data_IF_790270040775
#
_entry.id   IF_790270040775
#
_cell.length_a   1.000
_cell.length_b   1.000
_cell.length_c   1.000
_cell.angle_alpha   90.00
_cell.angle_beta   90.00
_cell.angle_gamma   90.00
#
_symmetry.space_group_name_H-M   'P 1'
#
loop_
_entity.id
_entity.type
_entity.pdbx_description
1 polymer ?
#
# COMPACT_ATOMS: atom_id res chain seq x y z
N UNK A 1 -35.62 3.75 -1.81
CA UNK A 1 -35.79 3.06 -0.61
C UNK A 1 -37.04 2.22 -0.43
N UNK A 2 -37.77 2.86 -0.26
CA UNK A 2 -39.22 2.17 0.61
C UNK A 2 -39.96 1.45 -0.78
N UNK A 3 -40.12 2.15 -1.83
CA UNK A 3 -41.03 1.30 -2.80
C UNK A 3 -40.23 0.13 -3.74
N UNK A 4 -39.53 0.32 -4.27
CA UNK A 4 -38.49 -0.50 -4.81
C UNK A 4 -37.72 -1.41 -3.73
N UNK A 5 -36.83 -0.94 -2.68
CA UNK A 5 -36.37 -1.61 -2.24
C UNK A 5 -37.29 -2.35 -0.79
N UNK A 6 -38.34 -1.90 -0.77
CA UNK A 6 -39.35 -2.00 0.58
C UNK A 6 -39.07 -2.05 1.85
N UNK A 7 -37.66 -1.58 2.05
CA UNK A 7 -37.41 -0.83 2.87
C UNK A 7 -38.23 -0.58 4.73
N UNK A 8 -38.53 -0.79 5.57
CA UNK A 8 -39.65 -0.51 6.57
C UNK A 8 -39.08 1.24 6.94
N UNK A 9 -39.65 1.85 6.94
CA UNK A 9 -40.03 3.34 6.73
C UNK A 9 -39.37 3.86 8.50
N UNK A 10 -39.82 3.23 9.33
CA UNK A 10 -39.72 3.43 11.08
C UNK A 10 -38.28 2.83 10.97
N UNK A 11 -37.41 2.04 10.30
CA UNK A 11 -36.02 1.65 10.51
C UNK A 11 -35.29 2.91 9.55
N UNK A 12 -35.48 3.84 8.97
CA UNK A 12 -34.95 4.32 8.49
C UNK A 12 -34.49 6.27 9.01
N UNK A 13 -33.78 6.47 9.21
CA UNK A 13 -33.33 7.54 9.86
C UNK A 13 -32.59 8.56 8.60
N UNK A 14 -32.55 10.33 8.86
CA UNK A 14 -31.55 11.11 7.69
C UNK A 14 -31.21 11.64 8.41
N UNK A 15 -29.74 12.58 8.30
CA UNK A 15 -28.99 13.47 8.75
C UNK A 15 -28.99 14.16 7.85
N UNK A 16 -29.13 15.56 8.03
CA UNK A 16 -28.82 16.99 7.21
C UNK A 16 -28.28 17.95 7.89
N UNK A 17 -27.44 18.87 6.85
CA UNK A 17 -26.39 19.60 7.50
C UNK A 17 -27.42 20.81 8.65
N UNK A 18 -26.39 21.14 9.49
CA UNK A 18 -26.87 21.87 10.46
C UNK A 18 -28.10 23.50 10.38
N UNK A 19 -27.04 23.90 9.03
CA UNK A 19 -27.41 25.36 8.26
C UNK A 19 -28.45 24.86 7.10
N UNK A 20 -28.56 23.62 6.48
CA UNK A 20 -29.61 23.60 5.60
C UNK A 20 -31.18 23.03 5.85
N UNK A 21 -31.58 24.13 6.40
CA UNK A 21 -33.16 24.29 6.29
C UNK A 21 -34.01 23.52 5.32
N UNK A 22 -33.47 23.94 4.33
CA UNK A 22 -34.18 23.39 2.75
C UNK A 22 -34.40 21.66 3.13
N UNK A 23 -33.41 21.17 3.32
CA UNK A 23 -32.87 19.83 3.15
C UNK A 23 -34.10 18.95 4.28
N UNK A 24 -34.16 20.03 5.20
CA UNK A 24 -35.08 19.61 7.09
C UNK A 24 -36.33 19.53 6.14
N UNK A 25 -36.96 20.81 5.84
CA UNK A 25 -38.31 20.96 5.56
C UNK A 25 -38.94 20.07 4.14
N UNK A 26 -37.96 19.50 3.73
CA UNK A 26 -38.31 18.77 2.67
C UNK A 26 -38.40 17.04 3.24
N UNK A 27 -37.76 16.70 4.04
CA UNK A 27 -37.50 15.53 4.62
C UNK A 27 -38.88 15.60 5.48
N UNK A 28 -39.05 16.73 6.63
CA UNK A 28 -40.28 16.69 7.60
C UNK A 28 -41.78 16.89 7.15
N UNK A 29 -42.12 17.66 5.73
CA UNK A 29 -43.16 17.93 5.35
C UNK A 29 -43.33 17.14 4.49
N UNK A 30 -42.22 17.25 2.91
CA UNK A 30 -42.53 16.73 2.16
C UNK A 30 -42.95 15.01 1.90
N UNK A 31 -41.61 14.46 2.39
CA UNK A 31 -41.32 13.45 2.39
C UNK A 31 -42.26 12.66 4.09
N UNK A 32 -41.83 13.54 4.96
CA UNK A 32 -42.97 13.06 6.18
C UNK A 32 -42.32 12.09 7.12
N UNK A 33 -41.05 12.35 7.18
CA UNK A 33 -40.14 11.53 8.46
C UNK A 33 -39.99 11.83 9.54
N UNK A 34 -40.43 11.43 10.62
CA UNK A 34 -40.69 11.70 11.90
C UNK A 34 -39.48 12.49 12.51
N UNK A 35 -39.91 13.24 13.15
CA UNK A 35 -38.76 14.16 13.72
C UNK A 35 -37.82 13.51 14.51
N UNK A 36 -38.25 12.68 14.97
CA UNK A 36 -37.25 11.88 16.18
C UNK A 36 -36.34 10.79 15.38
N UNK A 37 -36.34 10.89 13.76
CA UNK A 37 -35.36 10.38 13.16
C UNK A 37 -34.44 11.16 12.16
N UNK A 38 -34.47 12.22 12.36
CA UNK A 38 -34.14 13.64 11.63
C UNK A 38 -32.59 14.13 12.59
N UNK A 39 -31.29 14.12 12.33
CA UNK A 39 -30.30 14.31 13.38
C UNK A 39 -30.01 15.57 12.07
N UNK A 40 -29.32 16.82 12.60
CA UNK A 40 -28.81 17.99 12.22
C UNK A 40 -27.56 17.86 12.35
N UNK A 41 -26.45 17.59 11.54
CA UNK A 41 -25.22 17.32 11.80
C UNK A 41 -24.30 18.97 11.41
N UNK A 42 -22.95 19.03 12.12
CA UNK A 42 -21.97 20.00 11.57
C UNK A 42 -21.24 19.62 10.54
N UNK A 43 -20.12 20.47 10.04
CA UNK A 43 -19.68 20.64 8.38
C UNK A 43 -19.03 18.93 8.79
N UNK A 44 -18.73 18.09 9.87
CA UNK A 44 -17.66 17.09 9.87
C UNK A 44 -18.40 15.96 8.94
N UNK A 45 -20.29 15.75 9.31
CA UNK A 45 -20.65 15.02 8.93
C UNK A 45 -21.66 14.88 7.34
N UNK A 46 -22.08 16.35 7.20
CA UNK A 46 -23.31 16.91 6.73
C UNK A 46 -22.30 17.79 5.87
N UNK A 47 -21.46 17.96 5.83
CA UNK A 47 -20.82 19.09 4.16
C UNK A 47 -19.31 18.29 3.50
N UNK A 48 -20.19 17.87 2.53
CA UNK A 48 -19.32 16.88 1.06
C UNK A 48 -18.45 17.86 0.29
N UNK A 49 -17.32 17.14 -0.05
CA UNK A 49 -16.13 17.24 -0.84
C UNK A 49 -15.64 16.74 -1.59
N UNK A 50 -15.18 17.02 -2.54
CA UNK A 50 -14.67 16.47 -3.39
C UNK A 50 -12.79 15.66 -3.05
N UNK A 51 -12.20 16.61 -2.60
CA UNK A 51 -10.86 17.11 -2.13
C UNK A 51 -10.33 18.46 -1.08
N UNK A 52 -9.52 18.83 -1.24
CA UNK A 52 -8.72 20.03 -0.58
C UNK A 52 -9.67 21.13 -1.64
N UNK A 53 -10.00 20.84 -2.72
CA UNK A 53 -10.70 22.03 -3.71
C UNK A 53 -11.22 21.36 -4.64
N UNK A 54 -12.02 21.79 -5.26
CA UNK A 54 -12.94 21.36 -6.25
C UNK A 54 -14.70 21.25 -6.00
N UNK A 55 -15.88 20.92 -6.13
CA UNK A 55 -16.94 21.46 -6.23
C UNK A 55 -17.10 20.44 -4.34
N UNK A 56 -18.38 20.95 -3.73
CA UNK A 56 -18.82 20.63 -2.39
C UNK A 56 -19.76 21.06 -2.18
N UNK A 57 -20.63 21.02 -0.79
CA UNK A 57 -21.73 21.53 -0.84
C UNK A 57 -21.98 20.62 0.46
N UNK A 58 -23.59 21.06 1.01
CA UNK A 58 -24.13 20.33 2.16
C UNK A 58 -24.38 18.59 1.38
N UNK A 59 -24.65 17.85 2.52
CA UNK A 59 -25.20 16.69 2.22
C UNK A 59 -26.40 16.19 3.27
N UNK A 60 -27.37 15.44 2.57
CA UNK A 60 -28.42 14.44 3.66
C UNK A 60 -28.10 13.23 3.39
N UNK A 61 -27.88 12.07 4.32
CA UNK A 61 -27.35 10.58 4.18
C UNK A 61 -28.74 10.19 4.77
N UNK A 62 -28.83 9.53 4.43
CA UNK A 62 -29.61 7.89 4.76
C UNK A 62 -29.43 6.61 5.83
N UNK A 63 -29.85 6.38 6.97
CA UNK A 63 -29.10 5.83 7.86
C UNK A 63 -30.24 4.05 7.99
N UNK A 64 -29.76 3.04 7.77
CA UNK A 64 -30.70 2.06 8.18
C UNK A 64 -30.51 2.15 9.66
N UNK A 65 -31.57 1.54 10.45
CA UNK A 65 -31.33 0.93 12.02
C UNK A 65 -31.24 -0.87 11.39
N UNK A 66 -30.06 -1.61 12.37
CA UNK A 66 -30.05 -2.86 12.20
C UNK A 66 -30.92 -4.13 13.43
N UNK A 67 -31.30 -3.22 14.48
CA UNK A 67 -32.20 -3.25 15.70
C UNK A 67 -31.42 -3.04 16.82
N UNK A 68 -32.06 -3.06 17.91
CA UNK A 68 -31.59 -3.09 19.65
C UNK A 68 -30.14 -4.37 19.35
N UNK A 69 -30.45 -5.33 18.74
CA UNK A 69 -29.17 -6.58 19.09
C UNK A 69 -27.58 -5.90 18.76
N UNK A 70 -28.00 -4.94 17.78
CA UNK A 70 -26.42 -4.62 17.47
C UNK A 70 -25.96 -3.32 18.11
N UNK A 71 -24.65 -3.11 18.74
CA UNK A 71 -24.17 -1.73 19.12
C UNK A 71 -24.18 -0.55 18.52
N UNK A 72 -24.43 0.06 18.90
CA UNK A 72 -24.21 2.00 18.49
C UNK A 72 -25.53 2.30 18.67
N UNK A 73 -25.45 3.79 18.53
CA UNK A 73 -26.73 4.82 18.89
C UNK A 73 -26.68 5.40 17.49
N UNK A 74 -27.73 6.31 16.85
CA UNK A 74 -28.45 7.28 15.90
C UNK A 74 -27.61 8.51 15.63
N UNK A 75 -27.17 8.66 14.20
CA UNK A 75 -26.20 9.31 13.66
C UNK A 75 -26.54 10.92 14.55
N UNK A 76 -25.48 11.22 14.82
CA UNK A 76 -25.33 13.12 15.92
C UNK A 76 -25.17 12.44 17.30
N UNK A 77 -24.95 10.67 17.64
CA UNK A 77 -25.23 10.65 19.31
C UNK A 77 -23.49 10.48 19.32
N UNK A 78 -23.04 9.96 20.59
CA UNK A 78 -22.21 10.38 21.21
C UNK A 78 -21.50 8.75 20.97
N UNK A 79 -22.18 7.86 20.54
CA UNK A 79 -22.46 6.50 19.97
C UNK A 79 -22.40 6.02 18.12
N UNK A 80 -22.96 7.11 17.97
CA UNK A 80 -22.83 6.59 16.22
C UNK A 80 -22.17 5.78 15.48
N UNK A 81 -20.45 5.93 16.23
CA UNK A 81 -19.51 4.87 15.33
C UNK A 81 -19.74 3.56 15.50
N UNK A 82 -21.13 2.70 15.87
CA UNK A 82 -21.53 1.83 16.41
C UNK A 82 -22.19 1.14 14.92
N UNK A 83 -22.23 -0.11 14.72
CA UNK A 83 -22.56 -0.91 13.67
C UNK A 83 -24.38 -1.01 13.47
N UNK A 84 -25.07 -0.33 14.35
CA UNK A 84 -26.38 -0.70 14.36
C UNK A 84 -27.11 0.68 13.36
N UNK A 85 -26.78 1.45 13.09
CA UNK A 85 -27.33 2.80 12.07
C UNK A 85 -26.01 3.22 11.37
N UNK A 86 -26.52 2.00 10.03
CA UNK A 86 -25.38 1.78 9.03
C UNK A 86 -25.54 3.08 7.89
N UNK A 87 -24.97 4.11 7.22
CA UNK A 87 -25.37 4.98 6.42
C UNK A 87 -25.03 4.29 4.93
N UNK A 88 -26.78 4.35 4.24
CA UNK A 88 -26.66 3.49 3.53
C UNK A 88 -26.68 4.45 1.83
N UNK A 89 -27.13 5.62 2.22
CA UNK A 89 -27.42 6.22 1.04
C UNK A 89 -26.94 8.02 1.22
N UNK A 90 -25.86 8.92 0.46
CA UNK A 90 -25.41 10.08 1.20
C UNK A 90 -26.11 10.82 -0.74
N UNK A 91 -26.70 11.82 -0.32
CA UNK A 91 -27.25 12.68 -1.44
C UNK A 91 -26.56 13.91 -1.19
N UNK A 92 -25.03 14.70 -2.25
CA UNK A 92 -24.62 15.56 -1.75
C UNK A 92 -25.48 16.38 -2.34
N UNK A 93 -25.87 17.92 -2.50
CA UNK A 93 -25.98 19.33 -2.82
C UNK A 93 -25.08 19.76 -3.18
N UNK A 94 -24.31 19.77 -4.69
CA UNK A 94 -23.11 20.40 -4.84
C UNK A 94 -23.47 22.18 -4.93
N UNK A 95 -23.03 22.36 -4.32
CA UNK A 95 -23.34 24.66 -4.06
C UNK A 95 -22.47 25.08 -4.76
N UNK A 96 -21.54 24.79 -3.79
CA UNK A 96 -20.02 25.73 -3.96
C UNK A 96 -19.10 24.77 -5.01
N UNK A 97 -18.00 25.76 -5.08
CA UNK A 97 -16.80 24.98 -5.49
C UNK A 97 -15.78 25.96 -4.73
N UNK A 98 -14.62 25.01 -3.89
CA UNK A 98 -14.03 24.93 -2.92
C UNK A 98 -12.44 25.84 -3.50
N UNK A 99 -11.86 26.80 -3.37
CA UNK A 99 -10.54 27.16 -3.57
C UNK A 99 -9.16 26.75 -3.03
N UNK A 100 -8.32 26.81 -2.95
CA UNK A 100 -7.15 26.70 -2.69
C UNK A 100 -7.02 27.49 -1.18
N UNK A 101 -7.67 28.48 -1.51
CA UNK A 101 -7.47 29.22 -0.27
C UNK A 101 -8.83 29.14 1.17
N UNK A 102 -9.35 27.86 0.33
CA UNK A 102 -10.38 27.59 1.33
C UNK A 102 -11.90 28.27 1.00
N UNK A 103 -11.90 29.46 0.02
CA UNK A 103 -12.60 29.92 -0.30
C UNK A 103 -14.10 29.56 -0.57
N UNK A 104 -15.53 29.22 -0.55
CA UNK A 104 -17.22 28.90 -0.96
C UNK A 104 -17.22 29.86 -2.22
N UNK A 105 -17.19 29.80 -3.23
CA UNK A 105 -17.84 30.28 -4.40
C UNK A 105 -19.05 28.98 -5.39
N UNK A 106 -20.13 30.27 -5.26
CA UNK A 106 -21.62 29.63 -6.07
C UNK A 106 -20.92 28.82 -7.30
N UNK A 107 -21.48 27.38 -7.32
CA UNK A 107 -21.83 26.80 -8.56
C UNK A 107 -22.58 27.78 -9.99
N UNK A 108 -22.33 27.74 -10.64
CA UNK A 108 -23.21 28.37 -11.76
C UNK A 108 -24.73 27.73 -12.32
N UNK A 109 -24.24 25.92 -11.79
CA UNK A 109 -25.51 25.38 -12.01
C UNK A 109 -25.20 24.48 -10.85
N UNK A 110 -26.03 24.46 -9.38
CA UNK A 110 -26.07 23.46 -8.45
C UNK A 110 -26.34 22.15 -8.85
N UNK A 111 -25.65 21.09 -9.03
CA UNK A 111 -25.94 19.85 -8.94
C UNK A 111 -26.23 18.67 -7.76
N UNK A 112 -26.40 17.27 -8.17
CA UNK A 112 -26.43 16.20 -6.98
C UNK A 112 -25.51 15.45 -7.87
N UNK A 113 -25.15 14.84 -6.82
CA UNK A 113 -24.34 13.80 -6.41
C UNK A 113 -24.91 12.60 -5.54
N UNK A 114 -25.33 11.53 -6.18
CA UNK A 114 -25.34 10.38 -4.96
C UNK A 114 -24.64 9.26 -4.52
N UNK A 115 -24.23 8.98 -3.60
CA UNK A 115 -23.31 7.45 -3.91
C UNK A 115 -24.45 6.67 -2.65
N UNK A 116 -24.47 5.55 -2.95
CA UNK A 116 -24.91 4.37 -2.22
C UNK A 116 -24.23 3.57 -2.11
N UNK A 117 -23.67 2.99 -1.22
CA UNK A 117 -22.55 1.48 -0.81
C UNK A 117 -23.49 0.03 -1.34
N UNK A 118 -23.55 -0.21 -2.19
CA UNK A 118 -23.95 -1.23 -2.73
C UNK A 118 -23.73 -2.46 -1.72
N UNK A 119 -22.49 -2.94 -1.27
CA UNK A 119 -22.43 -3.53 -0.20
C UNK A 119 -23.10 -3.80 1.35
N UNK A 120 -23.17 -2.53 1.26
CA UNK A 120 -24.00 -1.68 2.82
C UNK A 120 -25.65 -2.27 2.48
N UNK A 121 -26.09 -1.66 1.19
CA UNK A 121 -27.78 -2.09 1.39
C UNK A 121 -27.76 -3.43 0.87
N UNK A 122 -26.65 -4.18 0.08
CA UNK A 122 -27.22 -5.76 0.06
C UNK A 122 -27.05 -6.08 1.88
N UNK A 123 -26.54 -5.92 2.39
CA UNK A 123 -26.27 -6.20 3.90
C UNK A 123 -27.87 -6.22 4.82
N UNK A 124 -28.02 -4.86 4.40
CA UNK A 124 -29.18 -4.27 4.78
C UNK A 124 -30.62 -5.70 4.46
N UNK A 125 -30.67 -5.50 2.67
CA UNK A 125 -31.52 -6.80 1.98
C UNK A 125 -31.59 -8.22 2.34
N UNK A 126 -30.27 -8.25 2.86
CA UNK A 126 -30.01 -9.88 3.34
C UNK A 126 -30.17 -9.92 4.66
N UNK A 127 -30.58 -9.11 5.42
CA UNK A 127 -30.77 -9.15 6.68
C UNK A 127 -29.70 -9.57 7.65
N UNK A 128 -27.84 -8.71 6.98
CA UNK A 128 -27.14 -9.51 8.13
C UNK A 128 -27.15 -7.66 7.95
N UNK A 129 -25.86 -7.44 9.20
CA UNK A 129 -25.41 -6.44 9.87
C UNK A 129 -23.42 -6.57 9.14
N UNK A 130 -23.12 -7.22 9.04
CA UNK A 130 -22.01 -7.30 8.48
C UNK A 130 -21.98 -6.97 6.83
N UNK A 131 -21.07 -6.31 6.00
CA UNK A 131 -21.00 -6.57 4.66
C UNK A 131 -20.31 -7.59 4.26
N UNK A 132 -19.42 -8.05 5.27
CA UNK A 132 -18.98 -9.53 4.82
C UNK A 132 -19.88 -11.12 4.98
N UNK A 133 -21.04 -10.74 5.43
CA UNK A 133 -22.09 -11.53 5.52
C UNK A 133 -22.68 -11.82 4.54
N UNK A 134 -22.49 -10.40 3.62
CA UNK A 134 -23.45 -10.94 2.32
C UNK A 134 -22.75 -11.70 1.25
N UNK A 135 -23.96 -12.49 0.60
CA UNK A 135 -23.31 -13.23 -0.54
C UNK A 135 -21.65 -13.20 -1.30
N UNK A 136 -21.64 -12.63 -1.53
CA UNK A 136 -20.24 -12.10 -2.51
C UNK A 136 -19.44 -12.09 -1.72
N UNK A 137 -19.15 -11.64 -0.69
CA UNK A 137 -17.80 -11.44 0.37
C UNK A 137 -18.12 -12.80 0.87
N UNK A 138 -19.34 -13.65 1.42
CA UNK A 138 -19.04 -15.03 1.56
C UNK A 138 -18.66 -16.06 1.13
N UNK A 139 -19.26 -16.03 -0.50
CA UNK A 139 -18.46 -16.51 -1.25
C UNK A 139 -16.42 -16.25 -1.34
N UNK A 140 -16.45 -15.01 -1.41
CA UNK A 140 -15.11 -14.77 -1.27
C UNK A 140 -13.83 -15.49 0.22
N UNK A 141 -14.59 -14.95 0.85
CA UNK A 141 -14.11 -15.74 2.33
C UNK A 141 -13.83 -17.13 2.36
N UNK A 142 -15.03 -17.93 1.96
CA UNK A 142 -14.40 -19.53 0.99
C UNK A 142 -13.67 -19.48 0.75
N UNK A 143 -13.74 -18.88 -0.15
CA UNK A 143 -12.51 -19.54 -1.41
C UNK A 143 -11.37 -19.11 -0.91
N UNK A 144 -10.85 -17.93 0.00
CA UNK A 144 -9.88 -18.02 0.59
C UNK A 144 -9.51 -18.91 1.50
N UNK A 145 -10.74 -19.54 2.62
CA UNK A 145 -10.27 -19.71 3.05
C UNK A 145 -9.81 -21.14 3.05
N UNK A 146 -10.90 -22.17 1.53
CA UNK A 146 -10.15 -23.19 0.84
C UNK A 146 -8.83 -23.42 0.48
N UNK A 147 -8.47 -21.87 -0.09
CA UNK A 147 -7.18 -21.51 -1.06
C UNK A 147 -6.12 -22.07 0.10
N UNK A 148 -6.13 -20.98 1.55
CA UNK A 148 -5.70 -21.65 2.82
C UNK A 148 -5.38 -22.94 3.48
N UNK A 149 -6.38 -23.64 2.63
CA UNK A 149 -6.66 -24.92 3.47
C UNK A 149 -7.43 -24.92 5.09
N UNK A 150 -7.78 -23.71 5.59
CA UNK A 150 -8.46 -23.78 6.61
C UNK A 150 -9.70 -23.45 6.95
N UNK A 151 -10.66 -24.66 8.30
CA UNK A 151 -11.98 -24.15 8.38
C UNK A 151 -12.44 -22.66 8.19
N UNK A 152 -13.42 -22.55 7.64
CA UNK A 152 -13.84 -21.52 7.38
C UNK A 152 -15.21 -20.83 8.51
N UNK A 153 -14.89 -19.67 9.94
CA UNK A 153 -15.35 -19.79 10.59
C UNK A 153 -17.18 -19.34 10.59
N UNK A 154 -17.71 -20.23 11.77
CA UNK A 154 -19.15 -20.16 11.51
C UNK A 154 -19.80 -18.98 12.47
N UNK A 155 -20.77 -18.52 11.67
CA UNK A 155 -20.86 -16.99 12.30
C UNK A 155 -21.79 -17.06 13.79
N UNK A 156 -21.88 -18.21 14.43
CA UNK A 156 -22.24 -18.27 15.89
C UNK A 156 -21.78 -18.79 17.00
N UNK A 157 -20.05 -18.74 16.74
CA UNK A 157 -18.82 -19.54 17.30
C UNK A 157 -18.57 -17.88 17.97
N UNK A 158 -18.31 -17.93 19.15
CA UNK A 158 -17.84 -16.89 20.37
C UNK A 158 -16.11 -17.08 20.64
N UNK A 159 -15.23 -17.81 19.90
CA UNK A 159 -13.92 -17.91 20.35
C UNK A 159 -13.01 -16.76 20.01
N UNK A 160 -12.20 -16.40 20.27
CA UNK A 160 -11.12 -15.06 20.31
C UNK A 160 -10.07 -15.61 18.88
N UNK A 161 -9.90 -16.65 18.97
CA UNK A 161 -9.09 -17.42 17.75
C UNK A 161 -9.93 -17.55 16.46
N UNK A 162 -11.16 -17.79 16.25
CA UNK A 162 -12.24 -16.99 15.58
C UNK A 162 -12.48 -16.00 14.79
N UNK A 163 -12.33 -15.17 15.94
CA UNK A 163 -12.49 -13.61 15.53
C UNK A 163 -11.47 -12.90 14.84
N UNK A 164 -10.04 -13.30 15.13
CA UNK A 164 -8.96 -13.35 14.40
C UNK A 164 -9.13 -13.89 12.75
N UNK A 165 -9.49 -14.91 12.71
CA UNK A 165 -9.57 -16.01 11.40
C UNK A 165 -10.38 -15.38 10.77
N UNK A 166 -12.00 -14.49 11.19
CA UNK A 166 -12.55 -13.73 10.67
C UNK A 166 -12.21 -12.39 9.80
N UNK A 167 -11.65 -11.89 10.83
CA UNK A 167 -11.03 -10.50 10.32
C UNK A 167 -9.66 -10.57 9.59
N UNK A 168 -9.28 -11.61 9.12
CA UNK A 168 -8.26 -12.08 8.15
C UNK A 168 -8.65 -12.81 7.04
N UNK A 169 -9.49 -13.60 7.28
CA UNK A 169 -10.32 -13.48 5.75
C UNK A 169 -10.94 -12.28 5.19
N UNK A 170 -11.77 -11.67 5.77
CA UNK A 170 -12.39 -10.13 5.49
C UNK A 170 -11.09 -9.45 4.84
N UNK A 171 -10.38 -9.33 5.29
CA UNK A 171 -9.20 -8.27 4.43
C UNK A 171 -8.55 -9.10 3.27
N UNK A 172 -8.13 -10.54 3.53
CA UNK A 172 -8.00 -11.13 2.16
C UNK A 172 -9.12 -11.32 0.95
N UNK A 173 -10.77 -10.98 1.43
CA UNK A 173 -11.91 -11.06 0.62
C UNK A 173 -11.57 -9.74 -0.18
N UNK A 174 -11.51 -8.55 1.06
CA UNK A 174 -11.56 -7.29 0.30
C UNK A 174 -10.67 -6.58 -0.76
N UNK A 175 -9.12 -7.39 -0.36
CA UNK A 175 -8.00 -7.03 -0.79
C UNK A 175 -7.72 -7.61 -2.16
N UNK A 176 -8.74 -9.30 -2.41
CA UNK A 176 -8.67 -9.59 -3.39
C UNK A 176 -9.96 -8.83 -4.92
N UNK A 177 -10.95 -8.37 -4.09
CA UNK A 177 -11.67 -7.34 -5.03
C UNK A 177 -10.82 -5.75 -5.30
N UNK A 178 -9.93 -5.58 -4.68
CA UNK A 178 -9.74 -3.82 -4.96
C UNK A 178 -8.45 -4.75 -6.51
N UNK A 179 -7.39 -5.67 -5.41
CA UNK A 179 -6.51 -6.32 -6.75
C UNK A 179 -6.80 -6.21 -8.19
N UNK A 180 -8.02 -7.44 -8.10
CA UNK A 180 -7.91 -7.61 -9.12
C UNK A 180 -8.50 -6.61 -10.25
N UNK A 181 -9.59 -5.68 -9.64
CA UNK A 181 -9.95 -4.38 -10.48
C UNK A 181 -9.17 -3.78 -10.90
N UNK A 182 -7.48 -3.45 -9.60
CA UNK A 182 -6.95 -2.28 -10.57
C UNK A 182 -6.21 -3.12 -11.31
N UNK A 183 -5.60 -4.11 -11.29
CA UNK A 183 -4.76 -4.83 -12.32
C UNK A 183 -5.93 -5.02 -13.55
N UNK A 184 -7.13 -4.76 -13.60
CA UNK A 184 -7.67 -5.25 -14.99
C UNK A 184 -7.76 -3.66 -15.03
N UNK A 185 -7.79 -2.79 -14.87
CA UNK A 185 -7.30 -0.94 -15.23
C UNK A 185 -6.23 -1.20 -15.78
N UNK A 186 -5.42 -2.17 -15.20
CA UNK A 186 -3.52 -1.29 -16.38
C UNK A 186 -3.12 -1.11 -14.90
N UNK A 187 -3.41 -1.37 -14.00
CA UNK A 187 -1.92 -0.88 -13.10
C UNK A 187 -1.54 -2.22 -12.46
N UNK A 188 -0.10 -1.84 -12.25
CA UNK A 188 0.77 -2.76 -12.22
C UNK A 188 1.75 -2.41 -10.37
N UNK A 189 1.82 -3.58 -9.67
CA UNK A 189 2.73 -3.63 -8.50
C UNK A 189 3.99 -2.83 -9.34
N UNK A 190 4.38 -1.66 -8.46
CA UNK A 190 5.66 -0.99 -8.51
C UNK A 190 5.41 -0.34 -6.92
N UNK A 191 7.47 0.47 -6.91
CA UNK A 191 7.47 1.17 -5.76
C UNK A 191 6.77 2.72 -5.85
N UNK A 192 6.27 3.24 -6.68
CA UNK A 192 5.69 4.62 -6.62
C UNK A 192 4.43 4.34 -6.78
N UNK A 193 3.32 5.72 -6.75
CA UNK A 193 2.20 6.25 -7.14
C UNK A 193 1.19 4.88 -7.06
N UNK A 194 0.65 4.97 -8.19
CA UNK A 194 -0.79 3.86 -7.80
C UNK A 194 -0.26 2.49 -8.18
N UNK A 195 0.58 1.82 -8.62
CA UNK A 195 1.35 0.53 -8.65
C UNK A 195 1.82 0.12 -7.24
N UNK A 196 2.52 1.24 -6.52
CA UNK A 196 2.83 1.35 -4.73
C UNK A 196 1.38 0.76 -3.68
N UNK A 197 0.36 1.57 -4.32
CA UNK A 197 -0.98 1.11 -3.59
C UNK A 197 -1.50 -0.24 -3.60
N UNK A 198 -1.24 -0.92 -5.05
CA UNK A 198 -1.67 -2.14 -5.15
C UNK A 198 -0.66 -3.20 -4.78
N UNK A 199 0.74 -2.62 -4.98
CA UNK A 199 1.82 -3.61 -4.28
C UNK A 199 1.55 -3.79 -2.91
N UNK A 200 0.87 -2.54 -1.72
CA UNK A 200 0.35 -2.69 -0.47
C UNK A 200 -0.41 -3.63 -0.01
N UNK A 201 -1.77 -3.51 -0.90
CA UNK A 201 -2.85 -4.37 -0.73
C UNK A 201 -2.68 -5.78 -0.68
N UNK A 202 -1.59 -6.01 -1.81
CA UNK A 202 -1.56 -7.52 -2.33
C UNK A 202 -0.79 -8.24 -1.34
N UNK A 203 0.43 -7.27 -1.00
CA UNK A 203 1.42 -7.51 0.12
C UNK A 203 0.68 -8.00 1.81
N UNK A 204 -0.19 -6.91 2.23
CA UNK A 204 -1.28 -6.99 3.24
C UNK A 204 -1.97 -8.41 3.38
N UNK A 205 -2.79 -8.67 2.35
CA UNK A 205 -3.40 -9.64 2.12
C UNK A 205 -2.67 -10.98 2.18
N UNK A 206 -1.25 -11.42 1.37
CA UNK A 206 -0.47 -12.21 1.80
C UNK A 206 -0.11 -12.62 3.26
N UNK A 207 0.33 -11.25 3.53
CA UNK A 207 0.60 -11.60 5.41
C UNK A 207 -0.33 -11.97 6.02
N UNK A 208 -1.53 -11.94 5.81
CA UNK A 208 -2.63 -12.55 6.22
C UNK A 208 -3.12 -13.67 5.68
N UNK A 209 -2.68 -14.10 5.36
CA UNK A 209 -2.71 -15.90 4.55
C UNK A 209 -1.38 -16.31 5.20
N UNK A 210 -0.68 -15.65 5.21
CA UNK A 210 0.64 -16.42 6.13
C UNK A 210 0.66 -16.44 7.94
N UNK A 211 -0.23 -15.35 8.08
CA UNK A 211 -0.50 -15.42 9.43
C UNK A 211 -1.61 -16.56 10.16
N UNK A 212 -2.49 -16.99 9.25
CA UNK A 212 -3.31 -18.16 9.53
C UNK A 212 -2.83 -19.05 9.62
N UNK A 213 -1.81 -19.39 8.46
CA UNK A 213 -1.18 -21.16 8.15
C UNK A 213 0.11 -21.07 8.56
N UNK A 214 0.81 -20.11 8.46
CA UNK A 214 2.39 -20.39 8.78
C UNK A 214 3.21 -20.41 7.19
N UNK A 215 2.10 -20.67 6.25
CA UNK A 215 2.74 -21.19 5.10
C UNK A 215 3.07 -20.09 4.04
N UNK A 216 3.98 -20.05 3.15
CA UNK A 216 4.61 -19.31 1.84
C UNK A 216 4.25 -19.57 0.76
N UNK A 217 3.04 -20.82 0.92
CA UNK A 217 2.38 -20.98 -0.65
C UNK A 217 1.46 -19.83 -1.10
N UNK A 218 2.00 -20.33 -2.67
CA UNK A 218 1.20 -18.78 -2.99
C UNK A 218 -0.14 -19.14 -3.18
N UNK A 219 -1.23 -18.31 -3.10
CA UNK A 219 -3.06 -18.90 -2.70
C UNK A 219 -3.11 -17.42 -3.38
N UNK A 220 -3.11 -16.04 -3.28
CA UNK A 220 -3.80 -15.40 -4.03
C UNK A 220 -4.09 -15.00 -4.72
N UNK A 221 -3.56 -15.23 -5.99
CA UNK A 221 -3.92 -15.58 -7.10
C UNK A 221 -4.73 -16.80 -7.57
N UNK A 222 -4.78 -17.83 -6.89
CA UNK A 222 -6.11 -18.55 -6.75
C UNK A 222 -7.80 -18.00 -6.94
N UNK A 223 -7.45 -17.33 -6.05
CA UNK A 223 -9.06 -15.84 -5.55
C UNK A 223 -8.80 -15.48 -6.76
N UNK A 224 -8.80 -15.19 -7.81
CA UNK A 224 -9.22 -14.71 -9.15
C UNK A 224 -10.22 -14.80 -9.43
N UNK A 225 -10.64 -16.30 -9.61
CA UNK A 225 -11.44 -16.64 -10.14
C UNK A 225 -12.86 -16.69 -9.16
N UNK A 226 -12.51 -16.50 -8.55
CA UNK A 226 -14.05 -16.55 -7.17
C UNK A 226 -14.43 -14.99 -7.28
N UNK A 227 -13.56 -13.98 -7.60
CA UNK A 227 -13.61 -13.26 -7.82
C UNK A 227 -14.66 -12.45 -8.90
N UNK A 228 -14.13 -13.06 -10.35
CA UNK A 228 -14.61 -13.72 -11.57
C UNK A 228 -15.93 -14.11 -11.61
N UNK A 229 -16.01 -15.03 -10.30
CA UNK A 229 -17.50 -15.92 -10.58
C UNK A 229 -18.61 -15.08 -9.78
N UNK A 230 -18.08 -14.11 -8.96
CA UNK A 230 -19.47 -13.11 -8.34
C UNK A 230 -19.66 -11.90 -9.28
N UNK A 231 -18.66 -11.51 -9.90
CA UNK A 231 -18.79 -10.19 -10.34
C UNK A 231 -18.22 -9.96 -11.71
N UNK A 232 -18.23 -10.93 -12.64
CA UNK A 232 -18.11 -11.44 -14.04
C UNK A 232 -18.85 -10.74 -14.78
N UNK A 233 -19.99 -11.03 -13.82
CA UNK A 233 -21.50 -10.91 -14.83
C UNK A 233 -21.86 -9.34 -15.19
N UNK A 234 -21.38 -8.58 -14.33
CA UNK A 234 -21.38 -6.96 -13.99
C UNK A 234 -20.19 -6.14 -14.32
N UNK A 235 -19.20 -7.08 -14.71
CA UNK A 235 -18.06 -6.64 -15.09
C UNK A 235 -17.08 -7.56 -16.14
N UNK A 236 -17.60 -7.35 -17.43
CA UNK A 236 -17.34 -8.85 -18.25
C UNK A 236 -15.92 -8.64 -19.16
N UNK A 237 -15.19 -7.11 -18.29
CA UNK A 237 -13.93 -7.16 -18.73
C UNK A 237 -12.10 -8.05 -17.70
N UNK A 238 -13.49 -8.34 -16.87
CA UNK A 238 -12.66 -9.77 -15.73
C UNK A 238 -12.56 -10.84 -16.51
N UNK A 239 -13.43 -11.35 -17.08
CA UNK A 239 -13.35 -12.81 -17.98
C UNK A 239 -12.17 -12.55 -18.79
N UNK A 240 -11.98 -11.28 -19.24
CA UNK A 240 -11.52 -11.35 -20.45
C UNK A 240 -9.41 -10.83 -20.16
N UNK A 241 -9.38 -10.56 -18.67
CA UNK A 241 -8.21 -10.00 -18.64
C UNK A 241 -7.63 -11.18 -17.12
N UNK A 242 -8.39 -12.32 -16.89
CA UNK A 242 -8.23 -13.30 -15.92
C UNK A 242 -6.71 -13.76 -15.41
N UNK A 243 -6.74 -14.20 -17.38
CA UNK A 243 -5.23 -15.53 -16.72
C UNK A 243 -4.27 -13.92 -16.76
N UNK A 244 -4.39 -12.74 -16.86
CA UNK A 244 -2.81 -11.96 -16.78
C UNK A 244 -3.36 -11.27 -15.26
N UNK A 245 -4.08 -11.06 -15.06
CA UNK A 245 -4.30 -10.84 -13.39
C UNK A 245 -3.70 -11.62 -12.69
N UNK A 246 -3.92 -13.27 -12.80
CA UNK A 246 -3.81 -14.56 -11.96
C UNK A 246 -2.04 -14.14 -12.07
N UNK A 247 -1.64 -14.10 -13.30
CA UNK A 247 0.10 -14.15 -13.09
C UNK A 247 0.59 -12.80 -12.65
N UNK A 248 -0.05 -11.53 -12.57
CA UNK A 248 0.70 -10.53 -12.09
C UNK A 248 0.61 -10.79 -10.49
N UNK A 249 -0.59 -10.98 -10.40
CA UNK A 249 -1.16 -11.75 -8.42
C UNK A 249 0.29 -12.67 -8.53
N UNK A 250 0.52 -13.32 -8.69
CA UNK A 250 1.73 -14.89 -8.69
C UNK A 250 2.61 -14.34 -8.48
N UNK A 251 2.98 -13.54 -9.50
CA UNK A 251 4.75 -13.03 -9.72
C UNK A 251 4.96 -12.37 -8.51
N UNK A 252 4.31 -11.21 -8.04
CA UNK A 252 4.63 -10.73 -7.11
C UNK A 252 4.28 -11.70 -5.08
N UNK A 253 3.23 -12.42 -5.39
CA UNK A 253 3.35 -13.63 -4.26
C UNK A 253 4.16 -14.07 -4.14
N UNK A 254 5.48 -14.59 -5.33
CA UNK A 254 6.57 -15.17 -5.45
C UNK A 254 7.43 -14.05 -5.07
N UNK A 255 7.63 -12.66 -5.00
CA UNK A 255 8.34 -12.02 -5.01
C UNK A 255 8.61 -11.90 -3.10
N UNK A 256 7.11 -11.55 -2.94
CA UNK A 256 7.51 -11.12 -1.94
C UNK A 256 7.77 -12.45 -0.69
N UNK A 257 7.16 -13.30 -0.90
CA UNK A 257 7.44 -14.94 -0.33
C UNK A 257 8.86 -14.85 0.01
N UNK A 258 10.07 -14.47 -0.65
CA UNK A 258 11.41 -14.37 -0.44
C UNK A 258 11.69 -13.92 0.42
N UNK A 259 11.00 -12.65 0.59
CA UNK A 259 11.81 -11.58 1.64
C UNK A 259 10.47 -11.83 3.14
N UNK A 260 9.54 -11.82 2.84
CA UNK A 260 8.38 -12.04 3.80
C UNK A 260 9.20 -13.19 5.53
N UNK A 261 9.44 -13.92 5.14
CA UNK A 261 10.13 -14.61 6.63
C UNK A 261 11.42 -14.05 7.40
N UNK A 262 12.09 -13.28 6.32
CA UNK A 262 13.14 -12.64 7.02
C UNK A 262 12.71 -11.35 7.43
N UNK A 263 12.16 -10.40 6.96
CA UNK A 263 11.24 -9.10 7.17
C UNK A 263 10.20 -9.40 8.57
N UNK A 264 9.72 -10.86 8.87
CA UNK A 264 8.87 -10.94 9.78
C UNK A 264 10.03 -11.15 11.24
N UNK A 265 11.08 -11.94 11.09
CA UNK A 265 11.94 -12.29 12.15
C UNK A 265 12.92 -11.21 12.47
N UNK A 266 13.38 -10.46 11.54
CA UNK A 266 13.46 -9.21 12.07
C UNK A 266 13.07 -8.13 12.70
N UNK A 267 11.20 -8.16 11.85
CA UNK A 267 10.64 -7.32 13.07
C UNK A 267 10.19 -8.11 14.59
N UNK A 268 9.88 -9.36 14.62
CA UNK A 268 9.82 -9.43 16.06
C UNK A 268 11.31 -9.81 16.66
N UNK A 269 12.37 -10.06 16.34
CA UNK A 269 13.41 -9.56 17.24
C UNK A 269 13.72 -7.90 17.46
N UNK A 270 13.50 -7.26 16.86
CA UNK A 270 13.04 -5.72 17.13
C UNK A 270 11.97 -5.39 18.45
N UNK A 271 10.81 -6.02 18.06
CA UNK A 271 9.84 -6.15 19.07
C UNK A 271 9.98 -6.84 20.29
N UNK A 272 11.03 -7.94 20.77
CA UNK A 272 11.35 -8.34 21.27
C UNK A 272 12.44 -7.51 22.22
N UNK A 273 13.50 -7.06 21.60
CA UNK A 273 14.57 -6.10 21.96
C UNK A 273 13.66 -4.74 22.67
N UNK A 274 12.70 -4.39 22.00
CA UNK A 274 11.73 -3.17 22.23
C UNK A 274 11.28 -3.28 23.79
N UNK A 275 10.35 -4.98 23.81
CA UNK A 275 9.98 -4.98 25.09
C UNK A 275 11.20 -5.14 26.46
N UNK A 276 12.34 -6.10 26.43
CA UNK A 276 13.32 -5.31 26.96
C UNK A 276 13.74 -3.96 27.36
N UNK A 277 13.54 -3.28 26.45
CA UNK A 277 14.03 -1.93 26.82
C UNK A 277 13.16 -1.34 27.31
N UNK A 278 11.73 -1.44 27.54
CA UNK A 278 10.39 -0.70 27.81
C UNK A 278 10.04 0.45 26.90
N UNK A 279 10.42 0.34 25.85
CA UNK A 279 9.90 1.25 24.80
C UNK A 279 8.58 0.99 24.26
N UNK A 280 7.93 1.73 23.69
CA UNK A 280 6.25 1.08 22.97
C UNK A 280 6.37 2.07 21.82
N UNK A 281 7.22 2.42 20.78
CA UNK A 281 7.68 2.86 19.50
C UNK A 281 8.68 2.35 18.75
N UNK A 282 7.95 1.78 17.78
CA UNK A 282 9.38 0.97 16.49
C UNK A 282 10.52 2.32 16.10
N UNK A 283 11.62 1.93 16.24
CA UNK A 283 12.42 2.93 15.47
C UNK A 283 12.11 3.17 13.93
N UNK A 284 12.17 4.37 13.71
CA UNK A 284 12.10 5.10 12.39
C UNK A 284 12.88 3.83 11.76
N UNK A 285 14.36 3.79 11.70
CA UNK A 285 15.49 2.91 11.28
C UNK A 285 14.91 0.90 11.12
N UNK A 286 14.22 0.77 11.94
CA UNK A 286 13.75 -0.76 11.97
C UNK A 286 12.79 -0.64 10.74
N UNK A 287 11.95 0.71 10.83
CA UNK A 287 10.52 0.72 9.99
C UNK A 287 11.27 1.11 8.74
N UNK A 288 12.46 1.84 8.38
CA UNK A 288 12.77 1.86 7.18
C UNK A 288 13.51 0.76 6.61
N UNK A 289 14.38 -0.05 7.23
CA UNK A 289 15.14 -1.29 7.32
C UNK A 289 14.20 -2.52 6.02
N UNK A 290 12.97 -2.41 7.23
CA UNK A 290 11.55 -3.51 6.94
C UNK A 290 11.34 -3.04 5.54
N UNK A 291 10.89 -1.55 5.38
CA UNK A 291 10.49 -1.06 3.85
C UNK A 291 11.52 -1.08 2.70
N UNK A 292 12.75 -0.95 2.94
CA UNK A 292 13.83 -0.62 1.56
C UNK A 292 14.44 -1.72 1.45
N UNK A 293 15.04 -2.73 2.40
CA UNK A 293 15.27 -4.11 2.28
C UNK A 293 14.36 -5.46 2.14
N UNK A 294 13.42 -5.08 2.50
CA UNK A 294 12.50 -6.61 2.83
C UNK A 294 11.47 -6.36 2.05
N UNK A 295 10.93 -5.02 1.80
CA UNK A 295 10.27 -4.73 0.69
C UNK A 295 8.39 -4.38 1.71
N UNK A 296 8.95 -3.98 3.07
CA UNK A 296 7.41 -4.09 3.79
C UNK A 296 6.80 -2.67 3.51
N UNK A 297 5.38 -2.66 3.69
CA UNK A 297 5.15 -1.18 3.52
C UNK A 297 5.14 -0.73 4.66
N UNK A 298 5.14 0.42 4.93
CA UNK A 298 4.64 0.81 6.04
C UNK A 298 3.83 0.39 7.45
N UNK A 299 2.67 1.08 6.49
CA UNK A 299 1.57 0.44 6.99
C UNK A 299 0.88 -1.04 7.39
N UNK A 300 2.26 -1.94 6.45
CA UNK A 300 2.06 -3.12 7.02
C UNK A 300 2.63 -3.36 8.57
N UNK A 301 3.72 -2.69 8.22
CA UNK A 301 4.38 -2.60 9.79
C UNK A 301 4.13 -2.24 11.10
N UNK A 302 3.01 -0.83 10.72
CA UNK A 302 2.42 -0.38 11.79
C UNK A 302 1.44 -1.01 12.20
N UNK A 303 0.47 -1.82 11.35
CA UNK A 303 -0.62 -2.85 11.29
C UNK A 303 -0.01 -3.56 12.36
N UNK A 304 0.90 -4.73 12.14
CA UNK A 304 1.89 -5.54 12.78
C UNK A 304 2.17 -4.99 14.50
N UNK A 305 2.65 -4.03 14.75
CA UNK A 305 2.77 -2.80 15.70
C UNK A 305 2.14 -3.36 16.61
N UNK A 306 0.28 -2.52 16.07
CA UNK A 306 -0.91 -2.24 16.73
C UNK A 306 -1.20 -3.28 16.88
N UNK A 307 -1.26 -4.67 16.05
CA UNK A 307 -1.72 -5.90 17.17
C UNK A 307 -1.17 -6.35 18.35
N UNK A 308 0.26 -5.73 18.84
CA UNK A 308 0.58 -6.24 19.79
C UNK A 308 1.14 -5.13 20.80
N UNK A 309 -0.15 -3.94 20.26
CA UNK A 309 -0.46 -2.69 21.49
C UNK A 309 0.95 -1.53 21.36
N UNK A 310 1.71 -1.65 20.15
CA UNK A 310 2.59 -0.77 19.72
C UNK A 310 2.42 0.34 18.75
N UNK A 311 3.20 1.43 18.69
CA UNK A 311 2.87 2.26 17.68
C UNK A 311 4.46 2.68 16.87
N UNK A 312 4.47 3.06 15.68
CA UNK A 312 5.44 3.24 15.09
C UNK A 312 6.30 4.85 14.78
N UNK A 313 7.76 4.77 14.50
CA UNK A 313 8.32 6.24 14.48
C UNK A 313 8.16 6.65 13.29
N UNK A 314 6.99 7.53 12.57
CA UNK A 314 6.70 7.95 11.38
C UNK A 314 7.91 8.64 10.91
N UNK A 315 7.98 9.41 12.00
CA UNK A 315 9.20 10.79 11.94
C UNK A 315 10.11 10.05 11.67
N UNK A 316 10.74 9.46 11.98
CA UNK A 316 12.10 8.54 11.84
C UNK A 316 12.69 8.15 11.00
N UNK A 317 11.35 7.56 10.51
CA UNK A 317 11.14 7.08 9.06
C UNK A 317 11.26 8.08 7.95
N UNK A 318 10.63 8.69 7.85
CA UNK A 318 10.42 9.96 7.12
C UNK A 318 11.94 10.66 7.35
N UNK A 319 12.53 10.68 8.07
CA UNK A 319 13.73 11.43 8.04
C UNK A 319 14.72 10.08 7.23
N UNK A 320 14.95 9.04 7.90
CA UNK A 320 15.30 8.35 6.82
C UNK A 320 15.16 7.83 5.41
N UNK A 321 14.01 8.34 4.52
CA UNK A 321 13.66 8.12 3.34
C UNK A 321 14.06 9.67 2.92
N UNK A 322 14.00 10.56 3.67
CA UNK A 322 14.97 11.90 3.02
C UNK A 322 15.91 12.04 2.89
N UNK A 323 16.65 11.41 3.84
CA UNK A 323 18.60 11.33 3.71
C UNK A 323 18.89 10.13 2.48
N UNK A 324 17.46 9.07 2.06
CA UNK A 324 17.77 8.28 1.08
C UNK A 324 17.81 9.44 -0.12
N UNK A 325 16.74 10.32 -0.68
CA UNK A 325 16.38 10.84 -1.34
C UNK A 325 17.44 11.67 -1.56
N UNK A 326 18.79 11.99 -1.04
CA UNK A 326 19.59 13.53 -1.06
C UNK A 326 20.29 13.05 -0.82
N UNK A 327 20.56 11.42 -1.05
CA UNK A 327 21.70 10.74 -1.39
C UNK A 327 21.92 10.46 -3.05
N UNK A 328 20.31 9.77 -3.03
CA UNK A 328 20.06 9.72 -4.63
C UNK A 328 20.33 10.73 -5.14
N UNK A 329 20.27 11.92 -5.17
CA UNK A 329 19.87 13.41 -5.98
C UNK A 329 21.21 13.67 -6.48
N UNK A 330 22.35 13.79 -5.13
CA UNK A 330 23.67 13.74 -5.00
C UNK A 330 24.34 12.94 -6.19
N UNK A 331 23.94 11.23 -6.01
CA UNK A 331 24.66 11.14 -6.50
C UNK A 331 24.02 10.55 -8.53
N UNK A 332 22.86 11.34 -8.62
CA UNK A 332 22.64 11.53 -9.85
C UNK A 332 23.24 12.50 -10.47
N UNK A 333 24.04 13.55 -9.80
CA UNK A 333 24.37 14.74 -9.34
C UNK A 333 25.53 14.26 -10.77
N UNK A 334 26.16 13.45 -9.61
CA UNK A 334 27.65 12.63 -9.69
C UNK A 334 27.17 11.66 -11.09
N UNK A 335 26.60 10.86 -11.68
CA UNK A 335 26.32 10.11 -12.87
C UNK A 335 26.36 10.96 -14.28
N UNK A 336 25.90 12.31 -13.86
CA UNK A 336 26.43 13.10 -15.22
C UNK A 336 27.21 14.10 -15.15
N UNK A 337 28.04 13.87 -14.19
CA UNK A 337 29.13 14.45 -14.67
C UNK A 337 30.78 13.35 -14.72
N UNK A 338 30.19 12.07 -14.32
CA UNK A 338 30.55 10.68 -14.61
C UNK A 338 30.78 10.86 -16.69
N UNK A 339 29.79 11.34 -17.05
CA UNK A 339 29.63 11.25 -18.33
C UNK A 339 30.35 12.13 -19.18
N UNK A 340 31.47 12.94 -18.45
CA UNK A 340 32.10 13.97 -18.68
C UNK A 340 33.34 13.34 -18.49
N UNK A 341 33.93 11.97 -17.92
CA UNK A 341 35.19 11.33 -17.63
C UNK A 341 35.72 11.33 -18.85
N UNK A 342 37.10 11.93 -19.28
CA UNK A 342 38.30 11.44 -19.82
C UNK A 342 38.47 10.32 -20.56
N UNK A 343 37.72 9.50 -21.94
CA UNK A 343 38.21 7.91 -22.06
C UNK A 343 39.42 7.51 -21.99
N UNK A 344 40.25 8.51 -21.96
CA UNK A 344 41.77 8.02 -21.66
C UNK A 344 42.21 7.73 -20.48
N UNK A 345 41.20 7.97 -19.29
CA UNK A 345 41.94 7.70 -17.65
C UNK A 345 41.21 6.80 -17.53
N UNK A 346 39.81 5.98 -17.87
CA UNK A 346 39.34 4.93 -18.02
C UNK A 346 39.99 3.42 -18.37
N UNK A 347 40.85 4.22 -19.68
CA UNK A 347 40.99 3.18 -20.62
C UNK A 347 42.62 3.19 -20.37
N UNK A 348 43.52 3.71 -19.30
CA UNK A 348 44.43 3.30 -19.03
C UNK A 348 44.52 2.62 -17.64
N UNK A 349 43.48 2.93 -16.89
CA UNK A 349 43.43 2.45 -15.34
C UNK A 349 43.07 0.85 -15.69
N UNK A 350 42.14 0.61 -16.61
CA UNK A 350 41.28 -0.85 -16.78
C UNK A 350 41.81 -1.70 -18.60
N UNK A 351 43.20 -1.40 -18.49
CA UNK A 351 43.41 -1.27 -19.65
C UNK A 351 43.29 -3.04 -20.05
N UNK A 352 43.55 -4.06 -19.32
CA UNK A 352 43.08 -5.24 -19.02
C UNK A 352 42.33 -5.73 -18.22
N UNK A 353 41.22 -4.93 -18.12
CA UNK A 353 39.83 -5.09 -17.37
C UNK A 353 38.56 -6.06 -17.98
N UNK A 354 38.23 -6.82 -18.37
CA UNK A 354 36.93 -6.81 -18.39
C UNK A 354 35.74 -7.08 -17.61
N UNK A 355 34.51 -6.80 -17.59
CA UNK A 355 33.47 -7.17 -16.39
C UNK A 355 32.61 -8.22 -17.17
N UNK A 356 32.62 -9.17 -16.28
CA UNK A 356 31.60 -10.26 -16.80
C UNK A 356 30.53 -9.98 -16.24
N UNK A 357 29.51 -9.74 -17.41
CA UNK A 357 27.71 -9.61 -17.34
C UNK A 357 27.30 -10.65 -17.20
N UNK A 358 26.47 -10.98 -15.81
CA UNK A 358 25.87 -12.29 -15.54
C UNK A 358 24.32 -11.94 -15.23
N UNK A 359 24.09 -10.04 -15.35
CA UNK A 359 22.47 -9.98 -14.88
C UNK A 359 21.34 -10.56 -16.17
N UNK A 360 21.69 -11.58 -16.84
CA UNK A 360 20.31 -11.80 -17.54
C UNK A 360 19.82 -13.45 -16.94
N UNK A 361 21.12 -13.52 -15.71
CA UNK A 361 20.24 -15.22 -14.99
C UNK A 361 20.13 -15.07 -13.62
N UNK A 362 21.24 -13.28 -13.29
CA UNK A 362 21.33 -13.41 -11.49
C UNK A 362 20.92 -12.05 -11.48
N UNK A 363 20.89 -11.66 -9.96
CA UNK A 363 19.95 -10.31 -9.33
C UNK A 363 21.18 -9.87 -8.27
N UNK A 364 21.50 -11.18 -8.20
CA UNK A 364 22.97 -11.05 -7.01
C UNK A 364 23.82 -12.15 -7.56
N UNK A 365 25.14 -11.67 -6.67
CA UNK A 365 26.57 -12.33 -7.14
C UNK A 365 27.82 -11.54 -6.21
N UNK A 366 28.53 -12.55 -6.35
CA UNK A 366 30.29 -12.09 -5.69
C UNK A 366 31.21 -11.28 -6.61
N UNK A 367 31.99 -10.76 -6.40
CA UNK A 367 32.77 -10.33 -7.59
C UNK A 367 33.88 -9.63 -6.87
N UNK A 368 35.11 -8.90 -7.01
CA UNK A 368 36.27 -8.68 -7.12
C UNK A 368 36.21 -7.14 -7.67
N UNK A 369 36.80 -6.39 -6.63
CA UNK A 369 36.90 -4.81 -7.07
C UNK A 369 38.31 -5.28 -8.16
N UNK A 370 38.01 -4.57 -9.15
CA UNK A 370 38.73 -4.29 -10.08
C UNK A 370 39.67 -2.91 -10.30
N UNK A 371 38.68 -2.00 -10.56
CA UNK A 371 38.96 -0.22 -9.66
C UNK A 371 38.35 0.75 -9.17
N UNK A 372 38.79 1.38 -8.48
CA UNK A 372 37.85 2.51 -8.00
C UNK A 372 38.37 4.00 -8.27
N UNK A 373 37.39 4.95 -9.02
CA UNK A 373 37.45 6.06 -9.20
C UNK A 373 37.09 7.25 -7.99
N UNK A 374 37.44 8.09 -8.07
CA UNK A 374 36.83 8.96 -6.90
C UNK A 374 36.05 10.07 -7.22
N UNK A 375 34.95 11.11 -6.84
CA UNK A 375 34.13 11.63 -7.73
C UNK A 375 35.01 12.44 -8.50
N UNK A 376 36.04 13.02 -8.45
CA UNK A 376 36.42 14.12 -9.73
C UNK A 376 36.72 13.39 -10.76
N UNK A 377 37.01 11.85 -10.97
CA UNK A 377 37.13 10.81 -11.89
C UNK A 377 38.81 10.56 -11.46
N UNK A 378 39.16 10.54 -10.72
CA UNK A 378 41.31 10.13 -10.56
C UNK A 378 40.70 8.74 -9.94
N UNK A 379 41.61 8.03 -10.05
CA UNK A 379 41.70 6.13 -10.26
C UNK A 379 42.66 6.84 -8.49
N UNK A 380 41.68 5.95 -7.84
CA UNK A 380 41.56 5.86 -5.97
C UNK A 380 42.34 4.43 -5.57
N UNK A 381 42.92 4.87 -4.78
CA UNK A 381 43.09 3.13 -4.16
C UNK A 381 41.95 2.63 -3.09
N UNK A 382 41.00 3.75 -2.54
CA UNK A 382 39.63 3.76 -1.97
C UNK A 382 38.71 4.69 -1.47
N UNK A 383 37.36 4.01 -1.19
CA UNK A 383 36.48 4.90 -1.09
C UNK A 383 35.97 5.12 0.60
N UNK A 384 36.32 5.88 1.09
CA UNK A 384 35.66 6.12 2.37
C UNK A 384 34.28 6.16 2.18
N UNK A 385 33.38 5.91 4.01
CA UNK A 385 32.16 6.43 3.97
C UNK A 385 31.97 7.82 3.75
N UNK A 386 30.57 8.20 3.19
CA UNK A 386 30.39 9.68 2.55
C UNK A 386 31.09 10.11 1.46
N UNK A 387 31.88 9.03 0.48
CA UNK A 387 32.50 9.46 -0.83
C UNK A 387 31.43 9.24 -2.05
N UNK A 388 31.11 9.57 -2.95
CA UNK A 388 31.30 9.56 -3.77
C UNK A 388 32.02 8.61 -4.75
N UNK A 389 32.06 7.77 -5.64
CA UNK A 389 33.00 7.24 -6.70
C UNK A 389 32.35 6.39 -7.89
N UNK A 390 33.03 5.54 -8.13
CA UNK A 390 32.98 4.54 -9.05
C UNK A 390 33.12 3.32 -8.94
N UNK A 391 32.81 2.34 -8.86
CA UNK A 391 33.22 1.19 -8.51
C UNK A 391 33.20 0.56 -9.36
N UNK A 392 34.54 -0.58 -10.41
CA UNK A 392 34.56 -1.53 -11.57
C UNK A 392 34.43 -2.55 -10.54
N UNK A 393 33.86 -3.93 -11.32
CA UNK A 393 34.02 -5.29 -10.72
C UNK A 393 34.42 -6.02 -11.59
N UNK A 394 34.98 -7.08 -11.38
CA UNK A 394 35.42 -8.44 -12.24
C UNK A 394 34.17 -9.06 -12.60
N UNK A 395 33.02 -8.96 -11.99
CA UNK A 395 31.61 -9.73 -13.04
C UNK A 395 30.53 -8.86 -11.96
N UNK A 396 29.15 -8.77 -12.78
CA UNK A 396 28.19 -7.60 -12.02
C UNK A 396 27.30 -8.40 -12.64
N UNK A 397 25.65 -8.45 -12.06
CA UNK A 397 24.74 -8.55 -12.69
C UNK A 397 24.13 -7.11 -12.90
N UNK A 398 24.45 -6.40 -12.65
CA UNK A 398 23.83 -4.77 -13.07
C UNK A 398 24.13 -4.56 -14.22
N UNK A 399 22.90 -4.28 -15.07
CA UNK A 399 22.41 -4.45 -16.25
C UNK A 399 22.30 -2.78 -16.73
N UNK A 400 23.90 -2.43 -17.34
CA UNK A 400 23.95 -1.00 -17.84
C UNK A 400 23.76 -0.02 -18.81
N UNK A 401 23.18 1.27 -18.38
CA UNK A 401 22.53 2.00 -19.46
C UNK A 401 22.70 2.51 -20.86
N UNK A 402 21.47 1.58 -21.49
CA UNK A 402 22.11 1.33 -23.23
C UNK A 402 20.80 0.79 -23.99
N UNK A 403 20.50 1.44 -24.75
CA UNK A 403 19.31 1.46 -26.09
C UNK A 403 17.69 2.13 -25.00
N UNK A 404 17.84 3.22 -24.63
CA UNK A 404 16.66 3.73 -24.31
C UNK A 404 16.73 3.48 -22.42
N UNK A 405 17.16 2.33 -22.29
CA UNK A 405 17.09 1.68 -20.57
C UNK A 405 17.99 2.04 -19.98
N UNK A 406 17.34 2.55 -18.31
CA UNK A 406 18.16 3.22 -17.29
C UNK A 406 18.82 1.81 -16.71
N UNK A 407 19.89 2.80 -16.14
CA UNK A 407 21.56 1.67 -15.53
C UNK A 407 20.72 0.72 -14.37
N UNK A 408 21.13 -0.16 -13.72
CA UNK A 408 20.50 -1.05 -13.19
C UNK A 408 20.75 0.12 -11.23
N UNK A 409 20.39 0.06 -10.25
CA UNK A 409 20.79 0.36 -8.96
C UNK A 409 20.42 -0.84 -8.34
N UNK A 410 21.24 -0.32 -6.99
CA UNK A 410 21.35 -1.66 -5.75
C UNK A 410 22.76 -1.21 -5.03
N UNK A 411 22.92 -2.66 -4.50
CA UNK A 411 24.26 -2.24 -3.55
C UNK A 411 25.03 -3.12 -3.54
N UNK A 412 26.22 -3.18 -3.54
CA UNK A 412 27.50 -3.63 -3.02
C UNK A 412 27.80 -4.08 -1.78
N UNK A 413 28.05 -5.12 -1.19
CA UNK A 413 27.87 -5.26 0.64
C UNK A 413 29.44 -6.17 0.49
N UNK A 414 30.08 -5.91 1.57
CA UNK A 414 30.92 -6.99 1.78
C UNK A 414 31.38 -7.40 3.68
N UNK A 415 31.38 -8.35 4.16
CA UNK A 415 31.33 -8.55 5.56
C UNK A 415 33.02 -8.36 6.01
N UNK A 416 33.75 -7.07 6.40
CA UNK A 416 35.09 -6.74 6.66
C UNK A 416 35.94 -7.39 7.49
N UNK A 417 36.59 -7.98 7.34
CA UNK A 417 37.72 -8.35 7.45
C UNK A 417 38.65 -7.43 9.25
N UNK A 418 37.87 -6.14 9.74
CA UNK A 418 38.52 -5.70 10.26
C UNK A 418 37.50 -4.93 11.43
N UNK A 419 35.84 -4.54 10.85
CA UNK A 419 35.28 -4.36 12.32
C UNK A 419 34.19 -3.49 11.82
N UNK A 420 33.38 -3.61 10.47
CA UNK A 420 32.11 -3.19 10.39
C UNK A 420 31.42 -3.82 8.55
N UNK A 421 30.15 -3.78 8.23
CA UNK A 421 30.24 -4.43 7.15
C UNK A 421 30.05 -3.26 6.04
N UNK A 422 30.59 -3.39 4.87
CA UNK A 422 30.89 -2.82 3.91
C UNK A 422 29.11 -2.27 3.06
N UNK A 423 29.15 -1.29 2.96
CA UNK A 423 27.86 -0.45 2.40
C UNK A 423 28.24 0.45 1.18
N UNK A 424 28.14 -0.08 -0.33
CA UNK A 424 28.11 0.66 -1.25
C UNK A 424 27.24 0.80 -1.68
N UNK A 425 25.84 1.98 -2.05
CA UNK A 425 24.93 2.15 -3.00
C UNK A 425 25.36 2.41 -4.16
N UNK A 426 25.26 1.67 -5.34
CA UNK A 426 24.74 2.30 -6.72
C UNK A 426 23.38 2.78 -7.21
N UNK A 427 23.35 3.90 -7.40
CA UNK A 427 22.30 4.43 -8.33
C UNK A 427 22.50 4.32 -9.99
N UNK A 428 23.94 3.81 -10.52
CA UNK A 428 23.59 3.75 -11.81
C UNK A 428 24.69 3.02 -12.00
N UNK A 429 24.77 2.41 -13.60
CA UNK A 429 25.38 1.18 -13.88
C UNK A 429 25.61 2.07 -15.23
N UNK A 430 26.56 2.51 -16.28
CA UNK A 430 27.12 2.95 -17.11
C UNK A 430 27.88 1.83 -17.53
N UNK A 431 27.96 1.77 -18.34
CA UNK A 431 29.07 0.87 -19.89
C UNK A 431 29.86 1.81 -20.35
N UNK A 432 31.33 1.71 -20.67
CA UNK A 432 32.78 2.44 -21.09
C UNK A 432 33.85 0.91 -21.52
N UNK A 433 33.43 0.79 -22.90
CA UNK A 433 34.10 -0.52 -23.57
C UNK A 433 33.76 -1.76 -22.90
N UNK A 434 34.65 -2.62 -22.35
CA UNK A 434 33.93 -3.71 -22.20
C UNK A 434 33.69 -3.79 -20.43
N UNK A 435 33.71 -2.44 -19.81
CA UNK A 435 33.71 -2.29 -18.48
C UNK A 435 32.33 -2.36 -17.92
N UNK A 436 32.22 -2.33 -16.82
CA UNK A 436 30.51 -1.38 -16.37
C UNK A 436 31.13 -1.08 -15.23
N UNK A 437 30.67 0.59 -15.06
CA UNK A 437 31.15 1.33 -14.30
C UNK A 437 29.63 1.82 -13.20
N UNK A 438 29.99 1.12 -12.06
CA UNK A 438 29.24 1.30 -10.81
C UNK A 438 29.54 2.60 -10.10
N UNK A 439 28.14 3.54 -10.41
CA UNK A 439 28.73 4.74 -10.35
C UNK A 439 27.57 4.96 -8.23
N UNK A 440 28.27 5.73 -7.66
CA UNK A 440 27.28 5.42 -6.07
C UNK A 440 28.67 6.30 -5.15
N UNK A 441 27.49 5.90 -4.07
CA UNK A 441 28.47 6.57 -2.50
C UNK A 441 28.82 5.39 -1.84
N UNK A 442 29.88 5.69 -1.45
CA UNK A 442 29.95 4.56 0.02
C UNK A 442 29.36 4.98 1.21
N UNK A 443 28.56 4.23 1.72
CA UNK A 443 27.79 4.61 2.87
C UNK A 443 28.11 4.05 4.16
N UNK A 444 28.93 2.80 4.38
CA UNK A 444 29.53 2.69 5.74
C UNK A 444 31.18 1.14 4.82
N UNK A 445 31.37 1.80 5.93
CA UNK A 445 32.84 0.86 5.63
C UNK A 445 33.81 1.48 4.90
N UNK A 446 34.61 0.90 4.41
CA UNK A 446 35.80 0.80 3.35
C UNK A 446 35.98 0.10 2.26
N UNK A 447 36.31 0.73 0.75
CA UNK A 447 36.25 -0.01 -0.21
C UNK A 447 37.57 -0.08 -0.68
N UNK A 448 38.26 -0.87 -1.04
CA UNK A 448 40.01 -0.95 -1.06
C UNK A 448 39.88 -2.02 -2.29
N UNK A 449 41.00 -1.80 -3.54
CA UNK A 449 41.73 -2.14 -4.52
C UNK A 449 42.07 -3.50 -4.02
#
# INVERSE_FOLDING_TARGET
LTEVLRLPKDRLWVTVFEDDQQAEDIWLKEVGVSPSRLARCGAKDNFWSMGDTGPCGPCSEIFFDHGETVEGGPPGSPEEDGDRYVEVWNIVFMEYNRGQDGTLTPLPSPSVDTGMGLERIAAVMQGVHSNYDTDIFRHLTEAASRALGIPHPSPHTSHHQQHHASSSLNVIADHIRSTVFLIAEGVVPQNVGRGYVLRRVMRRAIRHGFQLTGSKEPFFHRLVQSVVDVMGEAYPSLHAKQHDIEKVIKAEEHSFAKTLDTGMKLLDDTLRQMESDGVAQVPGEAVFRLYDTYGFPVDLTADIAREKGLTIDTQGFDQCMQRQRELSKTANKFSAATELLPSSAVASSVADTHTAFTGYDLLEGDAQIAALFAADGSPTDALSPGQNGTVVLSETPFYAEAGGQIGDQGVLRSPSTGGGELLFHVVDTQKRGDVYLHIGVCEEGHLEV
#
